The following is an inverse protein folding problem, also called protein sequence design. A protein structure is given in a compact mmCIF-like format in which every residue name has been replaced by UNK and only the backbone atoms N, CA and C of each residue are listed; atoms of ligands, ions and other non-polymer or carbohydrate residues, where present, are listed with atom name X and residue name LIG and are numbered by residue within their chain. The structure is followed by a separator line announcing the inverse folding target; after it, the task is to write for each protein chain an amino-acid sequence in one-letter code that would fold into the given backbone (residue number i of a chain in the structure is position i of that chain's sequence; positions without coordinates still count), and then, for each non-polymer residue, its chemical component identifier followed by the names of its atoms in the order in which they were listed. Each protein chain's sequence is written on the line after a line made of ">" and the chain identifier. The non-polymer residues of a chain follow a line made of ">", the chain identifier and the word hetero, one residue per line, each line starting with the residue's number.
data_IF_585158617523
#
_entry.id   IF_585158617523
#
_cell.length_a   1.000
_cell.length_b   1.000
_cell.length_c   1.000
_cell.angle_alpha   90.00
_cell.angle_beta   90.00
_cell.angle_gamma   90.00
#
_symmetry.space_group_name_H-M   'P 1'
#
loop_
_entity.id
_entity.type
_entity.pdbx_description
1 polymer ?
#
# COMPACT_ATOMS: atom_id res chain seq x y z
N UNK A 1 -53.88 71.54 25.31
CA UNK A 1 -52.58 70.84 24.62
C UNK A 1 -52.71 69.85 24.14
N UNK A 2 -52.47 70.12 22.51
CA UNK A 2 -52.09 68.31 21.86
C UNK A 2 -51.17 67.18 22.33
N UNK A 3 -51.23 66.25 21.78
CA UNK A 3 -50.28 65.63 21.15
C UNK A 3 -51.09 63.99 21.27
N UNK A 4 -51.35 62.86 21.13
CA UNK A 4 -50.88 62.35 19.68
C UNK A 4 -50.11 61.05 19.80
N UNK A 5 -50.54 59.76 20.31
CA UNK A 5 -50.11 58.43 19.89
C UNK A 5 -49.15 57.98 20.05
N UNK A 6 -49.07 56.62 20.61
CA UNK A 6 -48.90 56.07 19.54
C UNK A 6 -48.77 54.54 20.65
N UNK A 7 -49.80 53.75 20.14
CA UNK A 7 -50.03 51.80 20.25
C UNK A 7 -48.96 50.88 19.29
N UNK A 8 -49.35 49.62 20.60
CA UNK A 8 -48.88 48.12 19.99
C UNK A 8 -47.62 47.99 20.20
N UNK A 9 -47.78 46.79 20.75
CA UNK A 9 -48.47 45.47 20.63
C UNK A 9 -48.31 44.31 21.25
N UNK A 10 -49.04 43.47 22.02
CA UNK A 10 -48.66 42.22 22.68
C UNK A 10 -47.57 41.33 23.02
N UNK A 11 -47.34 40.95 24.47
CA UNK A 11 -48.01 40.04 24.78
C UNK A 11 -47.20 38.73 24.38
N UNK A 12 -46.54 38.31 25.62
CA UNK A 12 -45.93 36.88 25.52
C UNK A 12 -46.15 36.24 26.77
N UNK A 13 -46.69 35.59 27.50
CA UNK A 13 -46.77 35.04 28.99
C UNK A 13 -45.55 33.95 28.94
N UNK A 14 -45.49 33.83 30.38
CA UNK A 14 -44.57 32.26 30.81
C UNK A 14 -44.65 31.05 30.37
N UNK A 15 -43.77 30.57 30.23
CA UNK A 15 -43.86 28.89 29.71
C UNK A 15 -41.72 28.54 30.05
N UNK A 16 -42.20 27.78 31.19
CA UNK A 16 -41.19 26.58 31.51
C UNK A 16 -39.63 26.36 31.27
N UNK A 17 -39.07 26.56 32.49
CA UNK A 17 -37.60 26.15 32.18
C UNK A 17 -37.37 25.03 31.34
N UNK A 18 -36.27 24.74 30.39
CA UNK A 18 -35.92 23.42 29.54
C UNK A 18 -34.44 23.65 29.85
N UNK A 19 -33.77 22.80 30.21
CA UNK A 19 -32.45 22.57 30.06
C UNK A 19 -32.29 21.29 28.83
N UNK A 20 -32.25 21.82 27.44
CA UNK A 20 -31.21 20.47 27.25
C UNK A 20 -31.20 21.05 25.03
N UNK A 21 -29.62 20.98 25.05
CA UNK A 21 -29.48 20.99 23.72
C UNK A 21 -27.88 20.35 23.77
N UNK A 22 -27.91 19.19 23.89
CA UNK A 22 -26.72 18.09 23.51
C UNK A 22 -27.07 17.25 23.19
N UNK A 23 -27.13 17.13 21.38
CA UNK A 23 -26.55 15.63 20.84
C UNK A 23 -27.62 14.14 20.76
N UNK A 24 -28.16 14.57 19.57
CA UNK A 24 -28.93 13.94 18.82
C UNK A 24 -27.82 12.10 18.50
N UNK A 25 -26.83 12.41 18.53
CA UNK A 25 -25.77 11.63 17.83
C UNK A 25 -25.37 10.67 18.61
N UNK A 26 -25.01 10.83 19.83
CA UNK A 26 -24.72 9.40 20.90
C UNK A 26 -26.05 8.61 20.92
N UNK A 27 -27.24 9.13 21.03
CA UNK A 27 -28.65 7.93 21.17
C UNK A 27 -28.33 7.13 20.15
N UNK A 28 -27.70 7.46 18.58
CA UNK A 28 -28.02 6.41 17.73
C UNK A 28 -27.01 5.53 17.92
N UNK A 29 -25.25 6.02 18.10
CA UNK A 29 -24.52 4.90 18.64
C UNK A 29 -24.84 4.07 19.59
N UNK A 30 -25.15 4.59 20.65
CA UNK A 30 -25.64 3.83 21.93
C UNK A 30 -26.35 2.68 21.54
N UNK A 31 -27.47 2.82 20.74
CA UNK A 31 -28.62 1.82 20.55
C UNK A 31 -27.90 1.19 19.62
N UNK A 32 -26.83 1.28 18.65
CA UNK A 32 -26.49 0.35 17.54
C UNK A 32 -25.40 -0.55 18.73
N UNK A 33 -25.17 0.23 19.05
CA UNK A 33 -23.66 -0.62 20.01
C UNK A 33 -24.81 -1.71 21.04
N UNK A 34 -25.77 -1.09 21.91
CA UNK A 34 -26.41 -2.16 22.74
C UNK A 34 -27.35 -3.36 21.70
N UNK A 35 -27.64 -2.98 20.21
CA UNK A 35 -28.38 -3.91 19.87
C UNK A 35 -27.32 -5.02 19.13
N UNK A 36 -26.15 -4.38 19.18
CA UNK A 36 -24.87 -5.70 18.12
C UNK A 36 -24.72 -6.38 19.65
N UNK A 37 -24.83 -5.66 20.95
CA UNK A 37 -24.35 -6.10 22.17
C UNK A 37 -25.58 -7.53 22.42
N UNK A 38 -26.66 -7.40 22.16
CA UNK A 38 -28.08 -8.38 22.13
C UNK A 38 -27.44 -9.46 21.41
N UNK A 39 -27.68 -9.39 20.14
CA UNK A 39 -27.16 -9.94 18.99
C UNK A 39 -26.01 -11.12 19.40
N UNK A 40 -24.81 -10.68 19.38
CA UNK A 40 -23.97 -11.86 20.16
C UNK A 40 -24.39 -12.50 21.36
N UNK A 41 -24.99 -12.03 23.07
CA UNK A 41 -25.45 -12.36 24.24
C UNK A 41 -26.61 -13.53 23.50
N UNK A 42 -27.86 -13.51 22.37
CA UNK A 42 -28.25 -14.20 22.36
C UNK A 42 -28.00 -15.33 21.12
N UNK A 43 -27.12 -15.43 20.23
CA UNK A 43 -26.24 -16.02 19.73
C UNK A 43 -25.11 -17.08 20.27
N UNK A 44 -24.60 -16.42 21.34
CA UNK A 44 -23.97 -16.93 22.30
C UNK A 44 -24.65 -18.47 23.36
N UNK A 45 -25.75 -17.56 23.34
CA UNK A 45 -26.90 -18.81 24.06
C UNK A 45 -26.99 -19.74 23.34
N UNK A 46 -27.46 -19.72 22.23
CA UNK A 46 -27.41 -20.47 20.91
C UNK A 46 -26.66 -21.38 20.49
N UNK A 47 -25.73 -20.90 21.37
CA UNK A 47 -24.63 -21.83 20.94
C UNK A 47 -23.70 -21.74 19.10
N UNK A 48 -24.47 -20.38 18.85
CA UNK A 48 -23.87 -20.06 17.49
C UNK A 48 -22.50 -19.01 17.73
N UNK A 49 -21.79 -19.62 16.93
CA UNK A 49 -20.20 -18.98 16.85
C UNK A 49 -20.59 -17.36 16.03
N UNK A 50 -20.69 -15.91 17.12
CA UNK A 50 -20.79 -15.06 16.36
C UNK A 50 -19.02 -14.40 16.07
N UNK A 51 -19.08 -14.39 14.51
CA UNK A 51 -17.67 -14.01 14.21
C UNK A 51 -17.85 -12.15 14.00
N UNK A 52 -17.15 -12.30 14.91
CA UNK A 52 -16.76 -10.22 14.79
C UNK A 52 -16.70 -9.61 14.19
N UNK A 53 -17.27 -8.82 13.69
CA UNK A 53 -17.32 -7.99 12.52
C UNK A 53 -16.70 -6.46 13.10
N UNK A 54 -15.95 -6.43 13.58
CA UNK A 54 -15.10 -5.40 13.44
C UNK A 54 -13.58 -6.02 12.61
N UNK A 55 -13.56 -5.40 10.94
CA UNK A 55 -12.04 -6.17 10.54
C UNK A 55 -11.60 -5.10 11.01
N UNK A 56 -10.54 -5.47 12.13
CA UNK A 56 -8.90 -4.89 11.78
C UNK A 56 -8.22 -4.82 10.68
N UNK A 57 -8.54 -3.39 10.76
CA UNK A 57 -7.77 -3.05 9.12
C UNK A 57 -6.17 -2.75 9.23
N UNK A 58 -5.58 -4.08 9.42
CA UNK A 58 -3.90 -3.58 9.46
C UNK A 58 -3.45 -3.36 8.21
N UNK A 59 -3.25 -2.43 8.01
CA UNK A 59 -2.21 -2.33 6.54
C UNK A 59 -1.31 -3.40 6.39
N UNK A 60 -0.75 -3.72 7.69
CA UNK A 60 0.75 -5.00 7.43
C UNK A 60 0.20 -5.66 6.85
N UNK A 61 -1.29 -6.68 7.51
CA UNK A 61 -1.70 -7.84 6.93
C UNK A 61 -2.63 -7.59 5.63
N UNK A 62 -2.85 -6.70 5.07
CA UNK A 62 -3.44 -6.14 4.06
C UNK A 62 -2.69 -6.44 2.57
N UNK A 63 -1.30 -5.41 3.16
CA UNK A 63 -0.31 -5.81 1.86
C UNK A 63 0.93 -6.70 2.26
N UNK A 64 1.00 -8.08 2.16
CA UNK A 64 1.84 -8.91 2.77
C UNK A 64 2.94 -9.31 1.85
N UNK A 65 2.84 -8.48 0.67
CA UNK A 65 4.03 -8.26 -0.40
C UNK A 65 4.71 -7.31 -0.34
N UNK A 66 4.30 -6.30 0.47
CA UNK A 66 5.67 -5.19 1.39
C UNK A 66 5.97 -5.71 2.49
N UNK A 67 7.80 -5.50 2.66
CA UNK A 67 7.84 -5.65 3.97
C UNK A 67 7.68 -4.67 4.70
N UNK A 68 7.51 -4.64 6.17
CA UNK A 68 7.61 -3.62 6.75
C UNK A 68 8.51 -2.46 6.77
N UNK A 69 9.63 -2.22 6.44
CA UNK A 69 10.25 -1.11 6.11
C UNK A 69 9.54 -0.32 4.57
N UNK A 70 9.13 -1.50 3.71
CA UNK A 70 8.92 -0.32 2.68
C UNK A 70 7.74 0.28 2.57
N UNK A 71 6.68 -0.38 3.72
CA UNK A 71 5.27 -0.32 4.31
C UNK A 71 5.56 1.40 5.13
N UNK A 72 7.00 1.66 5.89
CA UNK A 72 7.11 2.68 6.63
C UNK A 72 7.63 4.11 5.52
N UNK A 73 8.25 3.43 4.49
CA UNK A 73 9.15 4.45 3.66
C UNK A 73 7.88 5.05 3.11
N UNK A 74 7.04 4.24 2.67
CA UNK A 74 5.62 4.53 1.83
C UNK A 74 4.93 5.72 2.61
N UNK A 75 4.61 5.43 4.12
CA UNK A 75 4.28 5.69 4.86
C UNK A 75 4.46 7.47 4.58
N UNK A 76 6.07 7.42 5.32
CA UNK A 76 6.99 8.93 5.15
C UNK A 76 6.98 9.71 4.39
N UNK A 77 6.62 8.90 2.47
CA UNK A 77 6.31 9.70 1.20
C UNK A 77 5.32 10.28 1.65
N UNK A 78 4.06 9.50 1.89
CA UNK A 78 2.23 9.93 2.02
C UNK A 78 2.77 11.39 3.01
N UNK A 79 3.15 11.31 3.89
CA UNK A 79 3.14 12.40 5.02
C UNK A 79 3.87 13.28 4.75
N UNK A 80 4.51 13.22 3.63
CA UNK A 80 5.56 14.52 3.24
C UNK A 80 4.61 15.02 2.45
N UNK A 81 3.72 14.38 1.52
CA UNK A 81 2.61 14.99 0.62
C UNK A 81 1.24 15.53 1.18
N UNK A 82 0.80 14.93 1.80
CA UNK A 82 -0.09 15.32 2.65
C UNK A 82 0.31 16.56 3.77
N UNK A 83 -0.29 17.61 3.16
CA UNK A 83 -0.03 18.78 3.93
C UNK A 83 -1.33 19.25 4.56
N UNK A 84 -1.92 18.97 4.29
CA UNK A 84 -3.41 18.79 5.48
C UNK A 84 -3.07 17.99 7.02
N UNK A 85 -2.29 16.98 6.91
CA UNK A 85 -2.39 15.87 7.90
C UNK A 85 -3.64 15.74 8.36
N UNK A 86 -4.68 15.58 7.31
CA UNK A 86 -6.14 14.67 7.47
C UNK A 86 -5.74 13.26 7.63
N UNK A 87 -4.87 12.69 6.90
CA UNK A 87 -4.31 11.18 6.63
C UNK A 87 -5.03 10.63 5.48
N UNK A 88 -5.15 11.72 4.42
CA UNK A 88 -5.87 11.53 3.11
C UNK A 88 -4.76 12.25 1.85
N UNK A 89 -4.53 12.03 0.71
CA UNK A 89 -4.49 12.68 -0.54
C UNK A 89 -5.29 13.55 -1.17
N UNK A 90 -5.75 14.45 -1.06
CA UNK A 90 -6.44 15.47 -1.94
C UNK A 90 -5.66 15.52 -3.50
N UNK A 91 -6.62 16.24 -4.49
CA UNK A 91 -5.93 16.12 -5.56
C UNK A 91 -5.26 17.09 -6.08
N UNK A 92 -5.20 18.09 -4.96
CA UNK A 92 -4.29 19.24 -5.47
C UNK A 92 -3.21 18.79 -4.79
N UNK A 93 -3.35 17.86 -3.24
CA UNK A 93 -1.84 17.07 -3.01
C UNK A 93 -1.08 16.15 -3.58
N UNK A 94 -1.82 15.74 -4.33
CA UNK A 94 -1.81 14.98 -5.39
C UNK A 94 -1.10 15.23 -6.76
N UNK A 95 -2.00 16.69 -7.51
CA UNK A 95 -1.17 17.13 -8.37
C UNK A 95 0.22 17.88 -7.77
N UNK A 96 0.11 18.68 -6.62
CA UNK A 96 2.16 18.79 -6.09
C UNK A 96 2.93 18.21 -6.53
N UNK A 97 2.69 16.21 -5.88
CA UNK A 97 3.16 15.50 -5.11
C UNK A 97 3.66 14.76 -7.03
N UNK A 98 2.68 15.09 -7.78
CA UNK A 98 3.24 14.86 -9.41
C UNK A 98 4.24 15.45 -9.95
N UNK A 99 3.94 17.16 -9.51
CA UNK A 99 4.69 18.08 -10.06
C UNK A 99 6.61 17.73 -9.12
N UNK A 100 6.56 17.46 -8.51
CA UNK A 100 7.72 17.27 -7.47
C UNK A 100 8.38 16.45 -7.63
N UNK A 101 7.74 14.85 -8.53
CA UNK A 101 8.15 13.68 -8.91
C UNK A 101 8.76 14.38 -10.44
N UNK A 102 8.19 15.57 -10.99
CA UNK A 102 8.98 15.68 -12.27
C UNK A 102 7.93 14.98 -13.61
N UNK A 103 7.13 14.53 -13.26
CA UNK A 103 5.61 13.99 -13.83
C UNK A 103 4.07 14.62 -14.07
N UNK A 104 4.05 16.02 -14.05
CA UNK A 104 3.07 16.31 -14.21
C UNK A 104 1.80 15.79 -15.12
N UNK A 105 1.05 15.52 -14.59
CA UNK A 105 -0.31 14.93 -14.83
C UNK A 105 -1.18 16.49 -14.97
N UNK A 106 -2.69 16.15 -15.74
CA UNK A 106 -3.15 16.72 -15.90
C UNK A 106 -4.05 16.80 -15.25
N UNK A 107 -5.49 17.83 -15.13
CA UNK A 107 -6.77 17.19 -14.15
C UNK A 107 -7.57 16.63 -14.70
N UNK A 108 -7.84 15.99 -15.32
CA UNK A 108 -8.68 14.72 -15.75
C UNK A 108 -7.74 13.55 -15.64
N UNK A 109 -6.36 13.69 -16.06
CA UNK A 109 -5.54 12.22 -15.54
C UNK A 109 -5.51 12.20 -13.86
N UNK A 110 -5.45 13.10 -13.09
CA UNK A 110 -5.18 13.11 -11.70
C UNK A 110 -6.46 12.49 -11.27
N UNK A 111 -7.98 13.29 -11.71
CA UNK A 111 -9.13 12.35 -11.72
C UNK A 111 -9.43 11.04 -11.55
N UNK A 112 -8.63 10.62 -12.38
CA UNK A 112 -8.68 9.26 -13.23
C UNK A 112 -7.80 8.30 -12.23
N UNK A 113 -6.74 8.61 -11.94
CA UNK A 113 -5.74 8.28 -10.96
C UNK A 113 -6.68 8.11 -9.81
N UNK A 114 -7.26 8.71 -8.86
CA UNK A 114 -7.89 8.89 -7.90
C UNK A 114 -8.81 7.42 -8.43
N UNK A 115 -9.74 7.95 -9.07
CA UNK A 115 -10.87 7.01 -9.42
C UNK A 115 -10.33 5.59 -9.59
N UNK A 116 -9.14 5.05 -9.90
CA UNK A 116 -8.73 3.44 -10.40
C UNK A 116 -8.35 2.78 -8.91
N UNK A 117 -7.85 3.63 -8.05
CA UNK A 117 -7.43 3.24 -6.68
C UNK A 117 -8.19 3.21 -5.52
N UNK A 118 -9.28 4.75 -5.39
CA UNK A 118 -10.45 5.07 -4.38
C UNK A 118 -11.74 4.12 -4.47
N UNK A 119 -11.48 3.15 -3.25
CA UNK A 119 -12.75 1.88 -2.94
C UNK A 119 -13.25 2.44 -2.59
N UNK A 120 -13.45 3.40 -1.56
CA UNK A 120 -14.52 3.84 -1.00
C UNK A 120 -15.27 5.56 -1.25
N UNK A 121 -14.84 6.02 -2.62
CA UNK A 121 -15.49 7.10 -3.58
C UNK A 121 -15.60 8.02 -2.55
N UNK A 122 -14.91 8.25 -1.35
CA UNK A 122 -14.40 10.10 -1.13
C UNK A 122 -13.99 10.82 -1.89
N UNK A 123 -13.08 10.49 -3.12
CA UNK A 123 -12.69 11.18 -3.74
C UNK A 123 -10.94 11.91 -3.71
N UNK A 124 -10.85 11.25 -2.34
CA UNK A 124 -9.60 11.34 -1.98
C UNK A 124 -8.51 10.00 -2.13
N UNK A 125 -7.37 9.80 -1.63
CA UNK A 125 -6.15 8.79 -1.27
C UNK A 125 -6.17 8.66 -0.09
N UNK A 126 -6.72 7.26 0.68
CA UNK A 126 -6.01 6.87 2.19
C UNK A 126 -4.57 6.23 2.23
N UNK A 127 -4.44 6.39 2.94
CA UNK A 127 -2.76 5.49 3.21
C UNK A 127 -2.90 4.40 2.38
N UNK A 128 -4.45 3.14 3.30
CA UNK A 128 -4.34 1.90 2.58
C UNK A 128 -4.39 2.06 0.49
N UNK A 129 -4.90 3.08 -0.03
CA UNK A 129 -5.51 3.05 -1.36
C UNK A 129 -3.74 3.57 -1.89
N UNK A 130 -3.35 4.48 -1.17
CA UNK A 130 -2.02 4.64 -1.68
C UNK A 130 -1.35 3.62 -2.27
N UNK A 131 -0.91 2.62 -1.24
CA UNK A 131 -0.11 1.58 -0.86
C UNK A 131 -1.09 0.71 -1.96
N UNK A 132 -2.40 0.02 -1.96
CA UNK A 132 -2.63 -0.14 -3.88
C UNK A 132 -2.10 0.75 -4.96
N UNK A 133 -1.64 1.61 -5.01
CA UNK A 133 -1.20 2.29 -5.99
C UNK A 133 0.26 1.20 -6.63
N UNK A 134 1.00 0.86 -5.52
CA UNK A 134 1.90 0.24 -5.43
C UNK A 134 2.21 -1.31 -5.69
N UNK A 135 1.02 -1.99 -5.43
CA UNK A 135 0.55 -3.05 -5.46
C UNK A 135 0.12 -3.13 -6.84
N UNK A 136 -0.71 -2.72 -7.10
CA UNK A 136 -1.19 -2.73 -8.63
C UNK A 136 0.32 -2.86 -9.89
N UNK A 137 0.94 -1.29 -9.26
CA UNK A 137 2.30 -1.55 -10.26
C UNK A 137 3.29 -2.69 -10.27
N UNK A 138 3.35 -3.20 -9.08
CA UNK A 138 4.15 -4.79 -9.20
C UNK A 138 3.57 -5.57 -9.81
N UNK A 139 2.49 -5.94 -9.58
CA UNK A 139 1.69 -6.72 -10.05
C UNK A 139 1.77 -6.81 -11.71
N UNK A 140 1.81 -5.35 -12.25
CA UNK A 140 1.91 -5.35 -13.63
C UNK A 140 0.33 -4.93 -14.30
N UNK A 141 -0.68 -4.43 -13.46
CA UNK A 141 -2.00 -4.45 -14.09
C UNK A 141 -2.32 -3.29 -14.36
N UNK A 142 -1.19 -1.87 -14.37
CA UNK A 142 -1.30 -0.63 -14.58
C UNK A 142 -0.62 -0.41 -15.88
N UNK A 143 -1.62 0.22 -16.24
CA UNK A 143 -0.99 0.53 -17.83
C UNK A 143 0.48 1.04 -17.60
N UNK A 144 1.30 0.92 -18.77
CA UNK A 144 2.53 1.62 -19.00
C UNK A 144 2.70 2.86 -18.93
N UNK A 145 2.22 3.78 -19.75
CA UNK A 145 1.62 4.83 -19.53
C UNK A 145 0.90 5.85 -18.80
N UNK A 146 0.03 4.94 -17.80
CA UNK A 146 -0.45 5.58 -16.71
C UNK A 146 0.15 6.52 -15.98
N UNK A 147 -0.75 7.18 -15.76
CA UNK A 147 0.10 8.08 -14.15
C UNK A 147 0.47 7.72 -13.47
N UNK A 148 -0.63 6.63 -12.89
CA UNK A 148 0.03 5.65 -11.20
C UNK A 148 0.98 4.71 -11.39
N UNK A 149 1.49 4.28 -12.77
CA UNK A 149 2.48 3.67 -13.24
C UNK A 149 3.60 4.67 -13.34
N UNK A 150 3.90 5.94 -13.81
CA UNK A 150 4.91 6.76 -13.81
C UNK A 150 5.07 7.17 -11.92
N UNK A 151 3.89 6.99 -10.99
CA UNK A 151 3.78 7.84 -10.08
C UNK A 151 4.87 6.47 -8.95
N UNK A 152 4.39 5.17 -8.98
CA UNK A 152 4.67 4.04 -8.60
C UNK A 152 6.32 4.23 -8.95
N UNK A 153 6.61 4.11 -10.21
CA UNK A 153 8.03 4.29 -10.57
C UNK A 153 8.55 5.45 -9.89
N UNK A 154 8.66 6.40 -9.49
CA UNK A 154 9.25 7.62 -9.35
C UNK A 154 9.24 8.20 -7.79
N UNK A 155 8.64 7.27 -6.82
CA UNK A 155 8.37 6.92 -5.64
C UNK A 155 8.76 5.74 -5.16
N UNK A 156 9.17 4.62 -6.26
CA UNK A 156 9.85 3.57 -5.67
C UNK A 156 11.60 4.47 -5.29
N UNK A 157 11.37 4.15 -4.02
CA UNK A 157 13.08 4.31 -3.32
C UNK A 157 13.87 2.58 -4.20
N UNK A 158 14.73 2.99 -4.57
CA UNK A 158 15.33 1.95 -5.31
C UNK A 158 16.33 1.18 -4.22
N UNK A 159 15.44 0.05 -3.69
CA UNK A 159 15.83 -1.20 -2.51
C UNK A 159 16.80 -1.50 -3.22
N UNK A 160 17.40 -1.52 -4.38
CA UNK A 160 18.81 -1.62 -4.78
C UNK A 160 20.15 -0.95 -4.10
N UNK A 161 19.40 0.34 -4.60
CA UNK A 161 20.23 1.36 -4.40
C UNK A 161 21.00 1.92 -2.64
N UNK A 162 19.32 1.73 -1.87
CA UNK A 162 19.50 2.36 -0.43
C UNK A 162 19.94 0.87 0.40
N UNK A 163 20.54 0.29 0.61
CA UNK A 163 21.28 -0.27 1.87
C UNK A 163 21.14 -1.60 2.37
N UNK A 164 20.19 -2.40 1.65
CA UNK A 164 19.93 -3.64 1.83
C UNK A 164 21.48 -4.80 1.17
N UNK A 165 21.91 -4.04 0.19
CA UNK A 165 23.22 -5.01 -0.49
C UNK A 165 24.36 -5.14 0.75
N UNK A 166 25.01 -4.00 1.64
CA UNK A 166 25.15 -4.37 2.26
C UNK A 166 25.37 -5.90 3.34
N UNK A 167 24.07 -5.78 3.79
CA UNK A 167 23.42 -6.71 4.70
C UNK A 167 23.43 -8.70 3.45
N UNK A 168 22.72 -8.02 2.34
CA UNK A 168 22.97 -8.97 1.55
C UNK A 168 24.43 -9.93 1.29
N UNK A 169 25.08 -9.06 0.79
CA UNK A 169 26.88 -9.97 0.98
C UNK A 169 27.48 -9.95 2.25
N UNK A 170 26.93 -9.49 3.15
CA UNK A 170 26.84 -9.54 4.52
C UNK A 170 26.57 -11.51 5.06
N UNK A 171 25.37 -11.43 5.40
CA UNK A 171 24.71 -12.84 5.21
C UNK A 171 25.04 -13.77 4.25
N UNK A 172 25.27 -13.63 2.90
CA UNK A 172 26.03 -14.36 2.13
C UNK A 172 27.56 -14.62 2.47
N UNK A 173 28.29 -13.71 2.55
CA UNK A 173 29.73 -13.97 3.30
C UNK A 173 29.66 -14.60 4.15
N UNK A 174 28.46 -14.67 5.53
CA UNK A 174 28.51 -15.57 6.87
C UNK A 174 27.91 -16.60 6.53
N UNK A 175 27.18 -17.26 5.80
CA UNK A 175 26.87 -18.79 4.86
C UNK A 175 27.71 -19.42 4.79
N UNK A 176 28.76 -18.97 3.37
CA UNK A 176 29.76 -18.91 3.01
C UNK A 176 31.09 -19.15 3.68
N UNK A 177 31.19 -18.28 4.81
CA UNK A 177 32.12 -18.63 6.01
C UNK A 177 31.85 -20.08 6.99
N UNK A 178 30.68 -20.35 6.87
CA UNK A 178 29.80 -21.80 7.81
C UNK A 178 29.80 -22.91 6.63
N UNK A 179 29.81 -22.22 5.34
CA UNK A 179 30.24 -23.34 4.16
C UNK A 179 31.80 -23.97 4.22
N UNK A 180 32.88 -22.86 4.41
CA UNK A 180 34.02 -22.87 4.34
C UNK A 180 34.69 -23.93 5.12
N UNK A 181 33.69 -24.05 6.39
CA UNK A 181 34.59 -24.91 7.54
C UNK A 181 34.35 -26.33 6.98
N UNK A 182 32.86 -26.44 6.44
CA UNK A 182 33.09 -28.33 5.54
C UNK A 182 33.65 -28.71 4.15
N UNK A 183 34.78 -29.13 4.68
CA UNK A 183 36.23 -29.15 3.03
C UNK A 183 35.12 -30.33 2.02
N UNK A 184 33.89 -30.09 2.23
CA UNK A 184 33.12 -30.77 1.10
C UNK A 184 32.75 -29.97 0.14
N UNK A 185 32.96 -28.35 0.06
CA UNK A 185 32.16 -27.43 -0.81
C UNK A 185 33.02 -27.30 -2.04
N UNK A 186 34.63 -26.99 -1.36
CA UNK A 186 35.87 -27.28 -2.44
C UNK A 186 35.60 -27.87 -3.89
N UNK A 187 35.38 -29.36 -2.69
CA UNK A 187 35.30 -30.45 -3.91
C UNK A 187 34.15 -30.32 -4.90
N UNK A 188 33.03 -30.31 -4.63
CA UNK A 188 31.81 -30.26 -5.65
C UNK A 188 32.43 -28.82 -6.77
N UNK A 189 32.55 -27.87 -6.52
CA UNK A 189 33.26 -26.70 -7.14
C UNK A 189 34.11 -27.15 -8.11
N UNK A 190 35.49 -27.96 -7.50
CA UNK A 190 36.25 -28.27 -8.60
C UNK A 190 36.00 -29.43 -9.49
N UNK A 191 34.79 -30.17 -9.02
CA UNK A 191 34.21 -31.43 -10.12
C UNK A 191 33.46 -31.01 -10.96
N UNK A 192 32.69 -30.14 -10.88
CA UNK A 192 31.73 -29.43 -11.64
C UNK A 192 32.41 -28.39 -12.60
N UNK A 193 33.05 -28.25 -12.49
CA UNK A 193 34.30 -27.36 -13.54
C UNK A 193 35.10 -28.08 -14.60
N UNK A 194 35.85 -28.80 -13.67
CA UNK A 194 36.33 -30.53 -14.38
C UNK A 194 34.85 -30.86 -15.45
N UNK A 195 34.03 -31.29 -15.48
CA UNK A 195 32.66 -32.28 -16.13
C UNK A 195 32.77 -30.89 -16.83
N UNK A 196 32.62 -29.80 -16.74
CA UNK A 196 32.33 -28.58 -17.87
C UNK A 196 32.92 -28.54 -19.11
N UNK A 197 34.12 -28.43 -18.66
CA UNK A 197 35.50 -28.43 -19.75
C UNK A 197 35.70 -29.92 -20.30
N UNK A 198 35.44 -31.20 -19.81
CA UNK A 198 35.59 -31.79 -20.27
C UNK A 198 34.36 -31.92 -21.96
N UNK A 199 32.71 -31.73 -21.13
CA UNK A 199 31.60 -31.30 -21.96
C UNK A 199 31.99 -30.26 -23.38
N UNK A 200 32.79 -29.90 -23.19
CA UNK A 200 33.10 -28.59 -24.10
C UNK A 200 34.02 -29.54 -24.89
N UNK A 201 34.95 -29.59 -24.60
CA UNK A 201 36.61 -29.94 -25.21
C UNK A 201 35.49 -31.54 -26.54
N UNK A 202 34.24 -32.39 -25.82
CA UNK A 202 33.98 -33.32 -26.16
C UNK A 202 33.30 -32.90 -27.63
N UNK A 203 32.25 -32.06 -26.85
CA UNK A 203 31.18 -30.67 -28.32
C UNK A 203 32.76 -30.74 -29.11
N UNK A 204 33.68 -30.12 -28.44
CA UNK A 204 34.24 -29.82 -29.92
C UNK A 204 35.13 -30.36 -30.96
N UNK A 205 35.60 -31.69 -30.35
CA UNK A 205 35.99 -32.70 -30.82
C UNK A 205 34.76 -33.35 -31.88
N UNK A 206 33.80 -33.40 -31.33
CA UNK A 206 32.29 -34.07 -32.27
C UNK A 206 32.16 -32.73 -33.28
N UNK A 207 32.16 -31.50 -32.65
CA UNK A 207 31.57 -30.78 -34.02
C UNK A 207 33.14 -30.71 -35.02
N UNK A 208 34.33 -30.67 -34.75
CA UNK A 208 35.58 -30.80 -35.57
C UNK A 208 35.40 -32.23 -36.15
N UNK A 209 35.03 -33.28 -35.97
CA UNK A 209 35.06 -34.43 -36.42
C UNK A 209 33.62 -34.58 -37.52
N UNK A 210 32.55 -33.73 -37.35
CA UNK A 210 31.73 -33.65 -38.11
C UNK A 210 32.16 -32.52 -39.51
N UNK A 211 32.56 -31.24 -39.20
CA UNK A 211 33.31 -30.14 -40.13
C UNK A 211 34.15 -31.08 -41.21
N UNK A 212 35.21 -32.37 -40.70
CA UNK A 212 36.11 -32.84 -41.17
C UNK A 212 35.64 -33.82 -41.98
N UNK A 213 34.79 -34.65 -42.16
CA UNK A 213 33.37 -35.06 -42.28
C UNK A 213 32.97 -34.78 -43.33
N UNK A 214 31.93 -33.46 -43.31
CA UNK A 214 31.69 -32.70 -44.28
C UNK A 214 32.80 -32.43 -45.83
N UNK A 215 34.03 -31.82 -45.55
CA UNK A 215 34.90 -31.63 -46.18
C UNK A 215 34.93 -33.12 -47.43
N UNK A 216 35.04 -34.11 -47.39
CA UNK A 216 35.28 -35.12 -47.61
C UNK A 216 34.17 -35.92 -48.43
N UNK A 217 32.91 -35.11 -48.53
CA UNK A 217 31.91 -35.73 -49.92
C UNK A 217 31.86 -34.68 -50.99
#
# INVERSE_FOLDING_TARGET
>A
MSVSSNASSASNKDSVDSPSSTTNTDSSELTHILNRRQEIMDSQEAGIEVRRTYKVVNVYTDFPEFSRNQIKDYQKTFNTYDTARDGFLDLQELKFMMEKLGAPQTHLGLKQMIAEVDEDNDGKISFREFLLIFRKAQAGELDSDSGLNQLARLTEVDVEQVGVSGAKNFFEAKIEQQLRTNKFHDEIRAEQEERRREEEERAQRRQQFQQRAAIFQ
#
